data_IF_182914539729
#
_entry.id   IF_182914539729
#
_cell.length_a   1.000
_cell.length_b   1.000
_cell.length_c   1.000
_cell.angle_alpha   90.00
_cell.angle_beta   90.00
_cell.angle_gamma   90.00
#
_symmetry.space_group_name_H-M   'P 1'
#
loop_
_entity.id
_entity.type
_entity.pdbx_description
1 polymer ?
#
# COMPACT_ATOMS: atom_id res chain seq x y z
N UNK A 1 -7.78 -39.54 -12.04
CA UNK A 1 -8.41 -38.61 -11.13
C UNK A 1 -7.05 -38.86 -10.54
N UNK A 2 -5.95 -37.63 -10.57
CA UNK A 2 -4.83 -37.61 -9.91
C UNK A 2 -4.93 -37.39 -8.15
N UNK A 3 -4.55 -38.05 -7.83
CA UNK A 3 -4.45 -38.31 -6.17
C UNK A 3 -3.79 -36.74 -5.58
N UNK A 4 -4.22 -35.74 -5.95
CA UNK A 4 -3.65 -34.19 -5.87
C UNK A 4 -2.70 -34.03 -4.29
N UNK A 5 -3.13 -35.00 -3.09
CA UNK A 5 -2.66 -35.20 -1.83
C UNK A 5 -1.43 -36.04 -1.90
N UNK A 6 -0.45 -36.45 -3.32
CA UNK A 6 0.22 -37.20 -3.12
C UNK A 6 1.56 -36.49 -3.72
N UNK A 7 1.35 -34.98 -4.06
CA UNK A 7 2.19 -34.20 -4.49
C UNK A 7 2.86 -33.60 -3.45
N UNK A 8 4.16 -33.77 -3.37
CA UNK A 8 4.85 -33.04 -2.20
C UNK A 8 4.53 -31.43 -1.58
N UNK A 9 4.31 -30.69 -3.36
CA UNK A 9 4.19 -29.13 -3.05
C UNK A 9 2.80 -29.43 -2.27
N UNK A 10 2.07 -30.36 -2.49
CA UNK A 10 0.33 -30.10 -1.43
C UNK A 10 0.75 -30.66 -0.24
N UNK A 11 1.55 -31.23 -0.12
CA UNK A 11 1.21 -31.82 1.14
C UNK A 11 2.21 -30.79 2.19
N UNK A 12 3.17 -30.06 1.33
CA UNK A 12 3.86 -29.22 1.72
C UNK A 12 2.94 -27.91 2.31
N UNK A 13 1.73 -27.66 1.42
CA UNK A 13 1.01 -26.54 1.75
C UNK A 13 0.10 -26.67 2.90
N UNK A 14 -0.34 -28.04 2.98
CA UNK A 14 -1.12 -28.54 3.59
C UNK A 14 -0.78 -28.53 5.45
N UNK A 15 0.69 -28.70 5.60
CA UNK A 15 1.31 -28.52 6.65
C UNK A 15 1.69 -27.02 6.87
N UNK A 16 1.49 -26.11 6.34
CA UNK A 16 1.84 -24.92 6.38
C UNK A 16 0.03 -24.18 6.98
N UNK A 17 -0.98 -24.91 6.19
CA UNK A 17 -2.13 -24.66 6.39
C UNK A 17 -2.24 -25.07 7.97
N UNK A 18 -1.96 -26.22 8.04
CA UNK A 18 -1.90 -26.77 9.83
C UNK A 18 -1.38 -25.41 10.79
N UNK A 19 -0.09 -25.25 10.35
CA UNK A 19 0.27 -24.58 11.05
C UNK A 19 -0.18 -22.75 11.32
N UNK A 20 -0.51 -22.23 10.49
CA UNK A 20 -1.78 -21.41 10.33
C UNK A 20 -3.08 -21.34 10.83
N UNK A 21 -3.48 -22.49 10.96
CA UNK A 21 -4.55 -22.39 11.50
C UNK A 21 -4.19 -22.68 13.09
N UNK A 22 -3.51 -23.25 13.31
CA UNK A 22 -2.84 -23.76 14.98
C UNK A 22 -2.50 -22.18 15.66
N UNK A 23 -1.85 -21.11 14.98
CA UNK A 23 -1.83 -19.81 15.52
C UNK A 23 -2.82 -19.24 15.71
N UNK A 24 -3.66 -18.99 14.36
CA UNK A 24 -4.78 -18.26 14.52
C UNK A 24 -6.06 -18.60 15.30
N UNK A 25 -6.15 -20.05 15.63
CA UNK A 25 -7.07 -20.33 16.51
C UNK A 25 -6.45 -20.42 17.69
N UNK A 26 -5.52 -20.04 18.07
CA UNK A 26 -4.89 -20.03 19.41
C UNK A 26 -5.23 -18.66 19.66
N UNK A 27 -4.94 -17.57 18.67
CA UNK A 27 -5.12 -15.92 19.02
C UNK A 27 -6.93 -15.74 18.92
N UNK A 28 -7.67 -16.22 18.19
CA UNK A 28 -8.62 -16.51 18.74
C UNK A 28 -9.42 -16.62 19.91
N UNK A 29 -8.94 -17.61 20.51
CA UNK A 29 -9.17 -18.12 21.92
C UNK A 29 -8.75 -17.62 22.77
N UNK A 30 -7.78 -16.80 22.70
CA UNK A 30 -7.28 -15.85 23.76
C UNK A 30 -7.97 -14.12 23.50
N UNK A 31 -8.44 -14.36 22.11
CA UNK A 31 -9.11 -12.88 22.30
C UNK A 31 -10.92 -13.03 22.63
N UNK A 32 -11.31 -14.41 22.89
CA UNK A 32 -12.61 -14.71 23.09
C UNK A 32 -12.23 -14.54 24.57
N UNK A 33 -11.18 -15.26 25.39
CA UNK A 33 -10.65 -15.08 26.93
C UNK A 33 -10.81 -13.89 27.64
N UNK A 34 -10.65 -12.85 27.24
CA UNK A 34 -10.32 -11.61 27.57
C UNK A 34 -11.93 -11.04 27.40
N UNK A 35 -12.82 -11.27 26.87
CA UNK A 35 -14.06 -10.66 27.05
C UNK A 35 -14.07 -9.67 26.14
N UNK A 36 -15.93 -9.21 25.67
CA UNK A 36 -15.64 -8.03 24.69
C UNK A 36 -15.01 -6.77 24.67
N UNK A 37 -15.47 -6.22 26.30
CA UNK A 37 -15.02 -4.85 26.56
C UNK A 37 -12.63 -4.82 26.71
N UNK A 38 -12.35 -5.53 26.11
CA UNK A 38 -10.90 -5.89 26.42
C UNK A 38 -9.88 -6.47 25.43
N UNK A 39 -10.86 -6.74 24.01
CA UNK A 39 -10.27 -6.80 23.02
C UNK A 39 -9.77 -5.53 21.99
N UNK A 40 -8.60 -5.92 21.79
CA UNK A 40 -8.21 -4.89 20.62
C UNK A 40 -8.99 -5.01 19.68
N UNK A 41 -9.12 -3.80 18.42
CA UNK A 41 -9.99 -3.91 17.21
C UNK A 41 -8.63 -4.60 15.91
N UNK A 42 -9.37 -5.98 16.02
CA UNK A 42 -8.47 -6.94 15.30
C UNK A 42 -8.93 -7.21 14.07
N UNK A 43 -8.55 -7.44 12.98
CA UNK A 43 -8.93 -7.96 11.45
C UNK A 43 -9.75 -9.29 11.90
N UNK A 44 -9.02 -9.87 12.67
CA UNK A 44 -9.95 -11.18 13.31
C UNK A 44 -11.38 -11.02 13.65
N UNK A 45 -11.12 -10.13 14.69
CA UNK A 45 -12.47 -9.75 15.13
C UNK A 45 -13.67 -9.03 14.05
N UNK A 46 -13.07 -8.56 13.22
CA UNK A 46 -13.86 -7.80 12.51
C UNK A 46 -14.39 -8.73 11.07
N UNK A 47 -13.52 -9.70 10.71
CA UNK A 47 -14.07 -10.10 10.30
C UNK A 47 -15.21 -11.85 10.39
N UNK A 48 -15.13 -12.04 11.95
CA UNK A 48 -16.24 -12.60 12.14
C UNK A 48 -17.34 -11.88 12.34
N UNK A 49 -17.33 -10.65 12.97
CA UNK A 49 -18.66 -9.98 13.58
C UNK A 49 -18.92 -9.63 11.84
N UNK A 50 -18.67 -9.13 10.82
CA UNK A 50 -19.19 -9.19 9.50
C UNK A 50 -19.44 -10.16 8.96
N UNK A 51 -18.49 -11.06 8.90
CA UNK A 51 -19.29 -12.69 8.74
C UNK A 51 -20.74 -13.41 9.39
N UNK A 52 -20.76 -12.94 10.60
CA UNK A 52 -21.80 -13.21 11.39
C UNK A 52 -23.43 -12.31 11.29
N UNK A 53 -22.96 -11.12 10.92
CA UNK A 53 -24.12 -9.51 10.30
C UNK A 53 -24.17 -10.41 8.92
N UNK A 54 -23.36 -10.23 8.35
CA UNK A 54 -24.08 -11.46 6.74
C UNK A 54 -24.50 -12.72 6.56
N UNK A 55 -24.49 -12.86 7.53
CA UNK A 55 -24.88 -14.87 7.94
C UNK A 55 -23.77 -15.52 6.91
N UNK A 56 -22.61 -15.61 6.35
CA UNK A 56 -21.85 -15.89 5.85
C UNK A 56 -21.69 -17.62 6.39
N UNK A 57 -22.32 -18.50 6.41
CA UNK A 57 -22.06 -20.00 6.56
C UNK A 57 -20.95 -20.53 6.28
N UNK A 58 -20.06 -20.26 5.94
CA UNK A 58 -18.64 -21.17 5.08
C UNK A 58 -17.59 -19.83 5.75
N UNK A 59 -17.57 -18.82 6.77
CA UNK A 59 -16.33 -18.09 7.36
C UNK A 59 -15.60 -19.47 7.78
N UNK A 60 -14.27 -19.18 6.72
CA UNK A 60 -13.26 -19.64 7.36
C UNK A 60 -12.43 -18.29 8.10
N UNK A 61 -11.67 -18.29 8.96
CA UNK A 61 -11.41 -17.01 9.83
C UNK A 61 -9.65 -17.25 9.56
N UNK A 62 -9.11 -18.44 9.04
CA UNK A 62 -7.57 -18.83 8.81
C UNK A 62 -7.73 -18.26 7.29
N UNK A 63 -8.40 -18.25 6.84
CA UNK A 63 -8.31 -18.15 5.25
C UNK A 63 -8.15 -16.58 5.16
N UNK A 64 -9.41 -15.84 5.96
CA UNK A 64 -9.60 -14.41 5.73
C UNK A 64 -8.51 -13.64 6.27
N UNK A 65 -7.75 -14.67 7.13
CA UNK A 65 -6.70 -13.89 7.88
C UNK A 65 -5.47 -13.92 6.59
N UNK A 66 -5.44 -15.16 6.24
CA UNK A 66 -3.86 -14.98 5.29
C UNK A 66 -4.10 -14.20 4.18
N UNK A 67 -5.21 -14.21 3.72
CA UNK A 67 -5.90 -13.58 2.51
C UNK A 67 -5.61 -12.14 2.61
N UNK A 68 -6.09 -11.34 3.78
CA UNK A 68 -5.31 -9.90 4.13
C UNK A 68 -4.45 -9.48 4.60
N UNK A 69 -3.52 -10.38 5.14
CA UNK A 69 -2.16 -10.41 5.19
C UNK A 69 -1.09 -10.46 4.83
N UNK A 70 -1.59 -11.19 2.92
CA UNK A 70 -1.03 -11.00 1.81
C UNK A 70 -0.94 -9.77 0.81
N UNK A 71 -1.95 -9.20 0.93
CA UNK A 71 -2.63 -8.52 0.52
C UNK A 71 -1.74 -6.91 1.57
N UNK A 72 -1.67 -6.94 2.56
CA UNK A 72 -1.65 -5.77 3.27
C UNK A 72 0.15 -5.90 3.46
N UNK A 73 1.34 -7.07 3.51
CA UNK A 73 2.32 -7.21 3.65
C UNK A 73 3.34 -6.63 2.68
N UNK A 74 2.95 -7.07 1.64
CA UNK A 74 4.00 -7.05 0.45
C UNK A 74 3.60 -5.69 -0.13
N UNK A 75 2.50 -5.34 -0.35
CA UNK A 75 2.12 -3.86 -1.24
C UNK A 75 2.67 -2.80 -0.21
N UNK A 76 2.40 -2.80 1.17
CA UNK A 76 2.89 -2.13 1.84
C UNK A 76 4.47 -2.16 1.99
N UNK A 77 5.13 -3.13 2.65
CA UNK A 77 6.77 -3.52 2.12
C UNK A 77 7.37 -2.48 1.00
N UNK A 78 6.59 -2.89 -0.13
CA UNK A 78 7.10 -2.39 -1.72
C UNK A 78 6.98 -1.07 -1.40
N UNK A 79 5.91 -0.38 -1.07
CA UNK A 79 5.64 1.21 -1.38
C UNK A 79 6.55 1.84 -0.11
N UNK A 80 6.83 1.46 1.26
CA UNK A 80 7.75 1.72 2.22
C UNK A 80 9.40 2.05 1.30
N UNK A 81 9.86 0.12 0.50
CA UNK A 81 11.28 0.26 0.01
C UNK A 81 11.35 1.31 -0.91
N UNK A 82 10.49 1.59 -1.61
CA UNK A 82 10.66 2.75 -3.47
C UNK A 82 10.14 3.47 -2.75
N UNK A 83 9.74 4.15 -1.97
CA UNK A 83 9.49 5.82 -1.18
C UNK A 83 11.36 6.36 -0.52
N UNK A 84 11.65 4.77 0.14
CA UNK A 84 13.02 5.37 0.62
C UNK A 84 14.07 5.53 -0.22
N UNK A 85 13.68 4.98 -1.79
CA UNK A 85 15.01 4.99 -2.54
C UNK A 85 14.82 5.76 -3.44
N UNK A 86 13.62 6.58 -3.34
CA UNK A 86 13.40 7.77 -3.98
C UNK A 86 13.85 8.75 -3.26
N UNK A 87 13.84 9.17 -1.86
CA UNK A 87 14.15 9.44 -0.90
C UNK A 87 15.72 10.09 -0.86
N UNK A 88 16.38 8.83 -1.13
CA UNK A 88 17.56 8.64 -1.15
C UNK A 88 18.61 9.38 -2.26
N UNK A 89 17.55 9.19 -3.48
CA UNK A 89 18.25 10.05 -4.26
C UNK A 89 17.76 11.38 -4.65
N UNK A 90 17.21 11.42 -3.27
CA UNK A 90 16.53 13.41 -3.32
C UNK A 90 16.54 13.86 -2.14
N UNK A 91 18.08 13.84 -1.53
CA UNK A 91 18.05 14.21 -0.07
C UNK A 91 17.55 15.42 0.98
N UNK A 92 17.20 16.59 -0.52
CA UNK A 92 16.34 17.96 -0.24
C UNK A 92 15.05 17.65 0.28
N UNK A 93 14.94 16.46 -0.03
CA UNK A 93 13.17 16.03 0.33
C UNK A 93 12.96 15.53 1.81
N UNK A 94 14.01 14.86 2.12
CA UNK A 94 14.83 14.35 3.47
C UNK A 94 14.23 15.92 4.53
N UNK A 95 15.01 16.74 4.43
CA UNK A 95 14.88 17.43 4.76
C UNK A 95 13.60 18.51 5.46
N UNK A 96 13.19 18.51 4.10
CA UNK A 96 11.61 18.93 4.04
C UNK A 96 10.81 18.42 5.09
N UNK A 97 10.69 17.14 4.60
CA UNK A 97 9.88 15.87 5.45
C UNK A 97 10.41 15.86 6.73
N UNK A 98 11.39 16.33 7.21
CA UNK A 98 11.80 16.40 8.94
C UNK A 98 11.66 17.74 9.47
N UNK A 99 11.41 18.86 8.44
CA UNK A 99 10.87 20.27 9.08
C UNK A 99 9.79 19.83 8.79
N UNK A 100 8.99 19.08 8.51
CA UNK A 100 7.32 19.02 8.58
C UNK A 100 6.85 18.14 9.77
N UNK A 101 7.68 16.65 9.63
CA UNK A 101 7.19 16.41 11.17
C UNK A 101 7.42 16.94 12.32
N UNK A 102 8.64 17.45 12.25
CA UNK A 102 8.86 18.03 13.36
C UNK A 102 7.84 19.38 13.53
N UNK A 103 7.28 20.26 13.02
CA UNK A 103 6.10 21.01 12.83
C UNK A 103 4.84 20.42 13.26
N UNK A 104 3.98 19.34 12.66
CA UNK A 104 3.20 19.01 12.95
C UNK A 104 2.92 17.71 14.20
N UNK A 105 4.05 16.72 14.10
CA UNK A 105 4.32 15.93 15.45
C UNK A 105 4.80 16.47 16.60
N UNK A 106 5.60 17.29 16.26
CA UNK A 106 6.49 17.98 17.61
C UNK A 106 5.20 19.33 18.07
N UNK A 107 4.08 19.29 17.41
CA UNK A 107 2.76 20.39 18.30
C UNK A 107 1.85 19.53 18.78
N UNK A 108 1.23 18.73 17.44
CA UNK A 108 -0.17 18.28 17.88
C UNK A 108 0.36 16.35 18.02
N UNK A 109 1.62 15.99 18.17
CA UNK A 109 1.53 14.82 18.88
C UNK A 109 1.16 13.49 17.97
N UNK A 110 1.08 12.60 18.19
CA UNK A 110 0.68 11.10 17.73
C UNK A 110 -1.01 10.86 17.12
N UNK A 111 -1.89 12.06 16.43
CA UNK A 111 -3.25 11.58 16.55
C UNK A 111 -3.03 11.55 14.79
N UNK A 112 -4.39 10.77 14.83
CA UNK A 112 -4.62 10.45 13.05
C UNK A 112 -4.86 12.07 12.49
N UNK A 113 -5.44 12.87 13.25
CA UNK A 113 -5.48 14.44 12.63
C UNK A 113 -4.25 14.46 11.81
N UNK A 114 -3.24 14.31 13.29
CA UNK A 114 -1.53 14.86 12.45
C UNK A 114 -1.64 13.95 11.28
N UNK A 115 -1.61 13.16 11.28
CA UNK A 115 -1.16 12.03 9.92
C UNK A 115 -1.30 12.74 8.83
N UNK A 116 -2.80 13.23 8.66
CA UNK A 116 -3.82 13.90 7.62
C UNK A 116 -2.62 15.72 7.72
N UNK A 117 -2.27 15.80 8.30
CA UNK A 117 -0.98 17.32 8.00
C UNK A 117 -0.29 17.26 7.41
N UNK A 118 0.59 15.35 7.48
CA UNK A 118 1.89 15.38 6.73
C UNK A 118 1.44 15.57 5.26
N UNK A 119 1.28 16.54 4.58
CA UNK A 119 0.97 16.99 3.42
C UNK A 119 2.38 16.54 2.43
N UNK A 120 2.95 16.77 2.59
CA UNK A 120 4.29 16.70 1.81
C UNK A 120 4.59 15.38 1.79
N UNK A 121 4.62 14.54 2.94
CA UNK A 121 4.98 13.28 3.02
C UNK A 121 3.80 12.32 2.05
N UNK A 122 2.80 13.01 2.59
CA UNK A 122 1.37 12.65 1.24
C UNK A 122 1.73 12.57 -0.39
N UNK A 123 2.27 14.16 -0.57
CA UNK A 123 2.65 13.67 -1.79
C UNK A 123 4.10 13.28 -2.19
N UNK A 124 4.86 12.91 -1.85
CA UNK A 124 6.07 11.92 -1.69
C UNK A 124 5.94 10.79 -1.88
N UNK A 125 4.91 10.03 -1.03
CA UNK A 125 3.97 8.57 -1.12
C UNK A 125 3.95 8.11 -2.51
N UNK A 126 2.88 8.99 -2.54
CA UNK A 126 2.14 9.67 -4.10
C UNK A 126 2.37 9.59 -5.17
N UNK A 127 3.69 10.23 -5.39
CA UNK A 127 4.38 10.30 -6.40
C UNK A 127 5.46 8.80 -6.52
N UNK A 128 6.12 8.40 -5.27
CA UNK A 128 6.66 7.07 -5.98
C UNK A 128 5.51 5.86 -5.74
N UNK A 129 4.44 5.95 -5.49
CA UNK A 129 3.34 4.79 -6.16
C UNK A 129 3.18 5.69 -7.69
N UNK A 130 3.03 6.49 -7.78
CA UNK A 130 2.54 6.78 -9.59
C UNK A 130 4.36 5.83 -10.19
N UNK A 131 5.23 6.51 -10.12
CA UNK A 131 6.58 5.93 -10.68
C UNK A 131 6.01 4.64 -10.94
N UNK A 132 5.92 3.73 -9.21
CA UNK A 132 6.35 2.94 -8.74
C UNK A 132 5.30 2.19 -8.77
N UNK A 133 4.43 1.56 -9.12
CA UNK A 133 2.81 1.02 -8.85
C UNK A 133 3.33 -0.52 -8.84
N UNK A 134 2.68 -0.93 -7.39
CA UNK A 134 2.90 -2.36 -7.25
C UNK A 134 2.30 -3.48 -8.26
N UNK A 135 2.16 -3.34 -9.37
CA UNK A 135 1.71 -3.52 -10.15
C UNK A 135 1.56 -3.08 -11.62
N UNK A 136 1.99 -4.46 -12.65
CA UNK A 136 1.81 -3.89 -13.78
C UNK A 136 0.47 -3.56 -14.77
N UNK A 137 -0.20 -4.10 -14.03
CA UNK A 137 -2.23 -3.90 -14.20
C UNK A 137 -2.85 -3.85 -12.75
N UNK A 138 -3.88 -3.08 -12.89
CA UNK A 138 -4.97 -2.88 -12.38
C UNK A 138 -6.09 -2.97 -12.47
N UNK A 139 -7.36 -3.28 -11.79
CA UNK A 139 -8.52 -3.06 -11.73
C UNK A 139 -9.07 -4.33 -12.60
N UNK A 140 -8.55 -5.77 -12.61
CA UNK A 140 -8.80 -6.77 -13.53
C UNK A 140 -10.76 -7.11 -13.26
N UNK A 141 -10.83 -7.52 -14.78
CA UNK A 141 -12.71 -7.71 -14.82
C UNK A 141 -12.63 -8.68 -15.78
N UNK A 142 -13.73 -9.48 -15.71
CA UNK A 142 -14.16 -10.54 -16.72
C UNK A 142 -15.33 -9.98 -17.08
N UNK A 143 -15.83 -9.53 -18.44
CA UNK A 143 -16.53 -9.29 -18.91
C UNK A 143 -17.98 -10.45 -18.93
N UNK A 144 -19.13 -10.25 -18.07
CA UNK A 144 -19.47 -11.55 -17.77
C UNK A 144 -20.94 -11.15 -18.95
N UNK A 145 -21.07 -10.44 -19.74
CA UNK A 145 -21.94 -10.45 -20.92
C UNK A 145 -21.16 -9.12 -21.64
N UNK A 146 -21.46 -8.76 -22.65
CA UNK A 146 -21.26 -7.87 -24.09
C UNK A 146 -21.51 -6.50 -23.40
N UNK A 147 -20.22 -5.74 -23.00
CA UNK A 147 -20.21 -4.33 -22.52
C UNK A 147 -19.87 -3.42 -24.08
N UNK A 148 -21.01 -2.85 -24.53
CA UNK A 148 -20.67 -1.55 -25.25
C UNK A 148 -20.30 -0.38 -24.92
N UNK A 149 -19.40 0.18 -25.56
CA UNK A 149 -18.49 1.54 -24.55
C UNK A 149 -19.42 2.47 -25.37
N UNK A 150 -18.93 3.78 -24.74
CA UNK A 150 -19.65 4.99 -25.54
C UNK A 150 -18.90 5.59 -26.21
N UNK A 151 -17.27 4.40 -27.12
CA UNK A 151 -16.76 4.67 -28.10
C UNK A 151 -17.45 3.73 -29.49
N UNK A 152 -18.57 3.01 -28.98
CA UNK A 152 -19.18 1.95 -30.19
C UNK A 152 -18.06 0.34 -29.68
N UNK A 153 -17.15 0.35 -29.55
CA UNK A 153 -16.24 -0.64 -29.11
C UNK A 153 -17.37 -1.54 -28.02
N UNK A 154 -17.17 -3.03 -28.12
CA UNK A 154 -18.01 -3.47 -27.65
C UNK A 154 -17.03 -5.00 -27.26
N UNK A 155 -16.74 -5.10 -25.69
CA UNK A 155 -16.02 -6.05 -25.17
C UNK A 155 -16.73 -7.31 -25.14
N UNK A 156 -16.46 -8.00 -25.75
CA UNK A 156 -17.42 -9.40 -25.68
C UNK A 156 -17.24 -10.21 -24.48
N UNK A 157 -18.39 -10.57 -24.21
CA UNK A 157 -18.55 -11.86 -22.84
C UNK A 157 -17.34 -12.40 -22.70
N UNK A 158 -16.77 -12.87 -21.75
CA UNK A 158 -16.04 -13.70 -21.17
C UNK A 158 -14.29 -12.72 -20.83
N UNK A 159 -14.15 -11.98 -22.08
CA UNK A 159 -13.18 -11.53 -21.75
C UNK A 159 -12.32 -10.59 -20.69
N UNK A 160 -11.28 -10.46 -20.54
CA UNK A 160 -11.00 -10.11 -19.57
C UNK A 160 -10.15 -8.44 -19.79
N UNK A 161 -10.38 -7.68 -19.01
CA UNK A 161 -10.06 -6.18 -19.01
C UNK A 161 -9.29 -5.62 -17.48
N UNK A 162 -8.12 -5.28 -18.45
CA UNK A 162 -7.27 -5.04 -16.92
C UNK A 162 -6.71 -3.59 -17.35
N UNK A 163 -6.24 -1.99 -16.56
CA UNK A 163 -6.00 -1.31 -16.74
C UNK A 163 -4.12 -0.78 -16.53
N UNK A 164 -3.69 -0.65 -17.12
CA UNK A 164 -2.15 -0.52 -17.46
C UNK A 164 -1.80 0.49 -16.65
N UNK A 165 -1.00 0.57 -15.98
CA UNK A 165 -0.49 2.41 -15.02
C UNK A 165 0.09 3.72 -15.93
N UNK A 166 -0.16 3.54 -17.36
CA UNK A 166 -0.09 4.30 -18.44
C UNK A 166 -0.78 5.82 -18.25
N UNK A 167 -1.68 5.78 -18.10
CA UNK A 167 -2.38 7.02 -17.29
C UNK A 167 -1.81 7.72 -16.20
N UNK A 168 -0.74 7.03 -15.33
CA UNK A 168 -0.03 7.66 -14.22
C UNK A 168 1.22 8.29 -14.65
N UNK A 169 1.37 8.35 -15.85
CA UNK A 169 2.79 8.64 -16.65
C UNK A 169 1.92 9.85 -17.98
N UNK A 170 0.98 10.13 -18.06
CA UNK A 170 0.23 10.72 -19.46
C UNK A 170 1.16 12.56 -19.29
N UNK A 171 1.45 12.51 -20.56
CA UNK A 171 2.29 13.67 -20.23
C UNK A 171 1.09 15.08 -20.63
N UNK A 172 -0.14 14.52 -20.79
CA UNK A 172 -1.62 15.69 -20.98
C UNK A 172 -1.67 15.86 -19.83
N UNK A 173 -1.73 14.94 -18.64
CA UNK A 173 -2.04 14.64 -17.17
C UNK A 173 -1.15 15.68 -16.10
N UNK A 174 0.13 15.11 -16.54
CA UNK A 174 1.49 15.07 -15.48
C UNK A 174 2.40 15.82 -16.61
N UNK A 175 2.95 17.23 -16.41
CA UNK A 175 4.21 17.68 -16.71
C UNK A 175 5.18 16.80 -16.28
N UNK A 176 6.38 16.72 -17.10
CA UNK A 176 7.54 15.91 -17.19
C UNK A 176 7.07 14.33 -16.24
N UNK A 177 6.65 13.95 -16.88
CA UNK A 177 5.83 12.51 -16.21
C UNK A 177 6.70 11.60 -15.86
N UNK A 178 7.59 11.40 -16.51
CA UNK A 178 8.88 10.60 -16.31
C UNK A 178 9.82 10.66 -14.98
N UNK A 179 9.68 12.10 -14.82
CA UNK A 179 10.51 12.64 -13.14
C UNK A 179 10.51 12.49 -12.62
N UNK A 180 10.68 12.25 -11.15
CA UNK A 180 10.61 12.12 -10.11
C UNK A 180 10.08 13.26 -9.43
N UNK A 181 9.09 13.58 -9.07
CA UNK A 181 8.99 15.29 -8.60
C UNK A 181 7.91 15.00 -6.92
N UNK A 182 8.93 14.71 -6.14
CA UNK A 182 7.94 14.62 -4.77
C UNK A 182 7.09 15.73 -4.09
N UNK A 183 7.49 16.66 -4.69
CA UNK A 183 6.54 18.30 -4.91
C UNK A 183 5.26 18.14 -5.35
N UNK A 184 5.09 17.59 -6.42
CA UNK A 184 4.15 17.89 -7.58
C UNK A 184 2.43 17.58 -7.23
N UNK A 185 2.58 16.47 -5.99
CA UNK A 185 0.75 16.60 -5.30
C UNK A 185 0.69 17.83 -4.45
N UNK A 186 2.20 18.57 -4.02
CA UNK A 186 1.91 19.17 -2.58
C UNK A 186 1.84 20.92 -3.33
N UNK A 187 1.89 20.86 -4.69
CA UNK A 187 1.95 22.37 -5.40
C UNK A 187 0.86 21.88 -5.79
N UNK A 188 0.11 20.81 -6.70
CA UNK A 188 -1.61 21.07 -6.97
C UNK A 188 -2.40 21.23 -5.66
N UNK A 189 -2.26 20.99 -4.89
CA UNK A 189 -3.11 20.98 -3.57
C UNK A 189 -2.94 22.44 -2.77
N UNK A 190 -2.10 23.35 -3.01
CA UNK A 190 -2.15 24.80 -3.40
C UNK A 190 -2.98 25.07 -4.17
N UNK A 191 -3.63 24.89 -5.30
CA UNK A 191 -3.77 25.58 -6.35
C UNK A 191 -5.34 25.77 -5.68
N UNK A 192 -5.86 27.06 -5.37
CA UNK A 192 -7.42 27.02 -5.13
C UNK A 192 -8.72 25.99 -5.39
N UNK A 193 -9.33 25.47 -4.69
CA UNK A 193 -10.50 24.47 -4.91
C UNK A 193 -9.48 23.09 -5.29
N UNK A 194 -8.16 22.82 -4.53
CA UNK A 194 -7.56 21.62 -4.91
C UNK A 194 -7.20 21.13 -3.41
N UNK A 195 -7.87 21.90 -2.05
CA UNK A 195 -7.26 21.68 -1.01
C UNK A 195 -7.17 19.85 -0.46
N UNK A 196 -8.56 19.39 -0.60
CA UNK A 196 -8.85 17.82 -0.39
C UNK A 196 -8.80 17.12 -1.76
N UNK A 197 -8.22 17.72 -2.52
CA UNK A 197 -7.45 16.38 -3.86
C UNK A 197 -5.75 16.20 -3.78
N UNK A 198 -5.65 15.41 -4.70
CA UNK A 198 -4.68 14.96 -4.40
C UNK A 198 -4.25 13.79 -3.39
N UNK A 199 -4.88 13.69 -2.43
CA UNK A 199 -3.96 13.13 -1.35
C UNK A 199 -3.83 11.60 -1.42
N UNK A 200 -3.17 10.91 -1.12
CA UNK A 200 -2.30 9.59 -1.31
C UNK A 200 -3.87 8.19 -1.19
N UNK A 201 -4.26 8.88 -0.65
CA UNK A 201 -5.42 7.70 -0.23
C UNK A 201 -6.83 8.32 -1.61
N UNK A 202 -6.52 9.34 -2.01
CA UNK A 202 -7.33 9.53 -3.10
C UNK A 202 -7.53 9.10 -4.34
N UNK A 203 -8.49 8.18 -5.06
CA UNK A 203 -8.44 7.53 -6.05
C UNK A 203 -9.30 8.66 -7.24
N UNK A 204 -9.22 8.11 -8.20
CA UNK A 204 -9.79 8.77 -9.56
C UNK A 204 -9.36 7.96 -10.69
N UNK A 205 -9.75 8.52 -11.53
CA UNK A 205 -9.75 7.22 -13.18
C UNK A 205 -8.33 7.89 -13.62
N UNK A 206 -7.86 9.15 -13.67
CA UNK A 206 -6.62 9.81 -14.05
C UNK A 206 -5.58 9.34 -12.69
N UNK A 207 -6.08 8.55 -11.66
CA UNK A 207 -5.24 8.20 -10.53
C UNK A 207 -5.99 6.96 -9.83
N UNK A 208 -5.69 6.21 -10.08
CA UNK A 208 -5.93 4.56 -9.21
C UNK A 208 -4.73 4.15 -8.94
N UNK A 209 -3.77 4.62 -8.37
CA UNK A 209 -3.09 3.67 -7.26
C UNK A 209 -2.92 2.65 -6.33
N UNK A 210 -4.36 3.03 -5.91
CA UNK A 210 -5.32 1.77 -5.15
C UNK A 210 -6.55 1.39 -5.45
N UNK A 211 -6.39 1.12 -6.89
CA UNK A 211 -7.47 0.92 -7.51
C UNK A 211 -8.57 2.02 -8.01
N UNK A 212 -9.80 1.96 -8.49
CA UNK A 212 -11.00 2.93 -8.17
C UNK A 212 -12.23 2.35 -8.56
N UNK A 213 -13.01 2.72 -8.24
CA UNK A 213 -14.68 2.72 -7.78
C UNK A 213 -15.08 1.75 -6.71
N UNK A 214 -16.03 1.04 -7.41
CA UNK A 214 -16.67 -0.03 -5.65
C UNK A 214 -15.22 -1.07 -5.50
N UNK A 215 -14.67 -1.33 -6.20
CA UNK A 215 -13.57 -2.32 -5.54
C UNK A 215 -11.87 -1.50 -5.42
N UNK A 216 -12.19 0.14 -4.97
CA UNK A 216 -10.90 0.30 -4.90
C UNK A 216 -10.37 0.20 -3.63
N UNK A 217 -9.19 0.16 -3.16
CA UNK A 217 -8.60 -0.46 -2.04
C UNK A 217 -8.69 0.06 -0.80
N UNK A 218 -9.71 -1.17 -0.06
CA UNK A 218 -10.00 -1.01 1.27
C UNK A 218 -9.43 -0.46 2.47
N UNK A 219 -8.03 -0.75 1.91
CA UNK A 219 -7.08 -0.93 2.94
C UNK A 219 -5.78 0.72 3.13
N UNK A 220 -6.51 1.70 1.99
CA UNK A 220 -5.51 2.46 1.32
C UNK A 220 -5.25 3.51 2.83
N UNK A 221 -6.63 3.45 3.66
CA UNK A 221 -6.48 4.86 4.79
C UNK A 221 -5.51 4.18 5.61
N UNK A 222 -5.52 2.70 6.25
CA UNK A 222 -4.44 2.34 6.89
C UNK A 222 -3.20 2.02 6.07
N UNK A 223 -2.94 2.15 5.23
CA UNK A 223 -1.56 1.85 4.59
C UNK A 223 -0.87 3.27 4.73
N UNK A 224 -1.56 4.18 4.03
CA UNK A 224 -1.41 5.61 4.18
C UNK A 224 -0.57 5.62 5.73
N UNK A 225 -1.37 5.41 6.69
CA UNK A 225 -1.05 5.84 8.06
C UNK A 225 0.07 5.37 8.78
N UNK A 226 0.49 3.87 7.91
CA UNK A 226 1.14 3.19 8.80
C UNK A 226 2.40 3.20 7.37
N UNK A 227 2.43 3.45 6.55
CA UNK A 227 3.74 4.44 5.73
C UNK A 227 4.14 5.69 6.13
N UNK A 228 3.44 6.64 6.40
CA UNK A 228 3.55 7.74 7.03
C UNK A 228 4.16 7.70 8.54
N UNK A 229 3.64 6.85 9.47
CA UNK A 229 4.50 6.55 10.80
C UNK A 229 5.86 6.17 10.56
N UNK A 230 5.49 4.70 9.77
CA UNK A 230 6.91 4.29 9.40
C UNK A 230 8.09 4.98 9.27
N UNK A 231 7.74 6.03 7.79
CA UNK A 231 8.51 7.12 7.45
C UNK A 231 8.68 8.36 8.40
N UNK A 232 8.02 8.57 9.24
CA UNK A 232 8.91 9.11 10.60
C UNK A 232 9.68 8.77 11.42
N UNK A 233 9.49 7.48 11.99
CA UNK A 233 10.66 6.69 12.17
C UNK A 233 11.91 6.71 11.91
N UNK A 234 12.11 5.95 10.92
CA UNK A 234 13.16 6.27 9.61
C UNK A 234 13.69 7.36 9.66
N UNK A 235 13.10 8.70 9.09
CA UNK A 235 13.57 9.94 8.83
C UNK A 235 13.76 10.63 9.75
N UNK A 236 13.49 10.74 11.41
CA UNK A 236 13.81 11.65 12.30
C UNK A 236 14.57 10.48 13.01
N UNK A 237 14.99 9.31 13.01
CA UNK A 237 15.88 8.42 13.78
C UNK A 237 17.09 7.74 12.99
N UNK A 238 17.27 7.97 11.50
CA UNK A 238 18.26 7.69 11.04
C UNK A 238 18.63 8.71 9.58
N UNK A 239 20.03 8.87 9.24
CA UNK A 239 20.25 9.02 7.70
C UNK A 239 20.91 7.96 7.05
N UNK A 240 20.30 8.06 5.81
CA UNK A 240 20.01 6.70 4.92
C UNK A 240 20.74 6.69 3.75
N UNK A 241 21.74 5.98 3.34
CA UNK A 241 22.52 5.88 1.71
C UNK A 241 22.44 4.67 1.23
N UNK A 242 22.73 4.65 -0.05
CA UNK A 242 22.48 3.14 -0.68
C UNK A 242 24.24 2.82 -0.38
N UNK A 243 24.46 1.32 0.25
CA UNK A 243 25.64 1.28 0.43
C UNK A 243 26.36 0.59 -0.79
N UNK A 244 25.86 0.15 -2.07
CA UNK A 244 26.36 -0.12 -2.97
C UNK A 244 26.43 0.84 -4.11
N UNK A 245 25.22 1.63 -4.45
CA UNK A 245 24.99 2.11 -5.80
C UNK A 245 24.74 3.59 -5.71
N UNK A 246 25.07 4.48 -6.19
CA UNK A 246 24.86 5.91 -6.34
C UNK A 246 23.58 6.46 -6.64
N UNK A 247 22.96 5.78 -7.31
CA UNK A 247 21.70 6.32 -8.21
C UNK A 247 20.58 4.98 -7.36
N UNK A 248 19.28 5.97 -7.70
CA UNK A 248 17.93 5.00 -7.76
C UNK A 248 18.17 3.99 -8.20
N UNK A 249 17.73 2.89 -7.39
CA UNK A 249 17.51 1.81 -7.98
C UNK A 249 16.20 0.97 -8.20
N UNK A 250 16.62 0.22 -10.00
CA UNK A 250 15.63 0.21 -10.85
C UNK A 250 14.53 -0.79 -10.43
N UNK A 251 13.52 -1.05 -10.27
CA UNK A 251 12.28 -2.22 -10.14
C UNK A 251 12.94 -2.97 -11.22
N UNK A 252 12.24 -4.12 -10.23
CA UNK A 252 12.25 -5.63 -11.16
C UNK A 252 10.69 -5.68 -11.36
N UNK A 253 10.54 -6.23 -12.84
CA UNK A 253 9.01 -7.36 -12.95
C UNK A 253 9.54 -8.22 -13.05
N UNK A 254 8.49 -9.01 -12.41
CA UNK A 254 8.42 -10.18 -12.19
C UNK A 254 6.69 -10.89 -12.11
N UNK A 255 6.58 -11.36 -13.43
CA UNK A 255 5.23 -11.33 -13.96
C UNK A 255 4.42 -10.01 -13.86
N UNK A 256 3.59 -10.00 -13.35
CA UNK A 256 2.91 -8.92 -13.09
C UNK A 256 3.71 -7.60 -12.03
N UNK A 257 4.00 -8.23 -11.24
CA UNK A 257 4.51 -7.36 -10.08
C UNK A 257 5.83 -6.30 -10.18
N UNK A 258 5.96 -5.13 -9.74
CA UNK A 258 6.47 -4.43 -9.94
C UNK A 258 7.21 -4.41 -8.61
N UNK A 259 8.42 -4.59 -8.31
CA UNK A 259 9.51 -5.23 -6.77
C UNK A 259 10.33 -4.10 -7.00
N UNK A 260 10.30 -3.26 -6.14
CA UNK A 260 12.03 -2.99 -5.72
C UNK A 260 13.32 -3.93 -5.37
N UNK A 261 13.99 -3.48 -5.82
CA UNK A 261 15.44 -4.65 -6.25
C UNK A 261 15.52 -5.18 -4.39
N UNK A 262 15.36 -6.30 -4.36
CA UNK A 262 15.24 -7.16 -3.18
C UNK A 262 16.92 -6.62 -3.10
N UNK A 263 17.97 -6.78 -3.65
CA UNK A 263 19.43 -7.11 -3.29
C UNK A 263 19.67 -5.86 -3.21
N UNK A 264 19.80 -5.06 -3.26
CA UNK A 264 20.23 -3.39 -3.01
C UNK A 264 20.06 -3.25 -0.99
N UNK A 265 21.40 -3.18 -0.84
CA UNK A 265 21.31 -2.97 0.44
C UNK A 265 21.25 -1.19 0.95
N UNK A 266 21.20 -1.49 2.02
CA UNK A 266 21.14 0.46 2.39
C UNK A 266 22.01 0.51 3.61
N UNK A 267 22.74 1.33 3.73
CA UNK A 267 23.53 2.07 5.21
C UNK A 267 22.31 2.96 5.97
N UNK A 268 22.40 2.79 7.41
CA UNK A 268 22.07 3.94 8.13
C UNK A 268 22.94 4.20 8.92
N UNK A 269 23.04 5.32 9.30
CA UNK A 269 23.50 6.07 10.38
C UNK A 269 22.22 6.47 11.76
N UNK A 270 22.94 6.13 13.00
CA UNK A 270 21.87 6.69 14.16
C UNK A 270 22.01 8.83 14.02
N UNK A 271 21.07 8.93 14.04
CA UNK A 271 20.40 10.37 14.63
C UNK A 271 19.50 10.54 16.21
N UNK A 272 19.57 11.23 16.80
CA UNK A 272 18.97 12.03 17.86
C UNK A 272 17.40 12.77 17.32
N UNK A 273 16.47 12.30 17.21
CA UNK A 273 15.46 13.18 16.77
C UNK A 273 14.69 14.66 17.35
N UNK A 274 14.85 15.52 16.91
CA UNK A 274 14.59 16.86 17.35
C UNK A 274 12.94 16.66 18.47
N UNK A 275 11.99 15.48 18.17
CA UNK A 275 10.71 15.97 18.55
C UNK A 275 10.70 14.26 18.84
N UNK A 276 9.53 13.88 19.59
CA UNK A 276 9.12 12.61 20.61
C UNK A 276 8.73 11.90 19.22
N UNK A 277 9.04 10.92 18.75
CA UNK A 277 8.68 10.20 17.68
C UNK A 277 8.38 8.39 18.66
#
# INVERSE_FOLDING_TARGET
>A
MYHLGLVPEIKALDKLEEKATKIIEKEIARQDALGDGNVESTSLKWFADVAKQKKISEYNPVFAQLAITIAAIHTTSMALTNVLFDLIAHPDLIDELRQEIIAVIGTDGWKKTSLSNLRLMDSVLKESQRLNPPDAFSMRRKAMEDVKLSSGVVIPKGAMVVFPPRILRDPELYPNPDAYDGRRWYRFRQEPGNETKFQYVQTTAEMHGFGHGEHACPGRFFASNELKIALCHMLMKYDWEYADVKERPKTITQVEMIIPDPTVRLRYKSREPEVAI
#
